data_IF_532995715579
#
_entry.id   IF_532995715579
#
_cell.length_a   1.000
_cell.length_b   1.000
_cell.length_c   1.000
_cell.angle_alpha   90.00
_cell.angle_beta   90.00
_cell.angle_gamma   90.00
#
_symmetry.space_group_name_H-M   'P 1'
#
loop_
_entity.id
_entity.type
_entity.pdbx_description
1 polymer ?
#
# COMPACT_ATOMS: atom_id res chain seq x y z
N UNK A 1 -38.11 2.85 38.73
CA UNK A 1 -37.93 3.22 37.38
C UNK A 1 -36.58 4.44 37.34
N UNK A 2 -35.64 3.89 37.51
CA UNK A 2 -34.67 4.58 37.30
C UNK A 2 -33.74 4.74 35.90
N UNK A 3 -33.87 5.47 35.33
CA UNK A 3 -33.44 6.08 34.09
C UNK A 3 -31.90 6.23 33.81
N UNK A 4 -31.14 6.09 34.16
CA UNK A 4 -29.80 6.59 34.24
C UNK A 4 -28.54 5.55 34.09
N UNK A 5 -28.91 4.61 33.75
CA UNK A 5 -27.54 3.53 33.13
C UNK A 5 -27.70 3.18 31.24
N UNK A 6 -28.72 3.88 30.23
CA UNK A 6 -28.28 3.41 29.17
C UNK A 6 -26.99 4.37 28.55
N UNK A 7 -26.31 5.05 29.13
CA UNK A 7 -25.36 5.96 28.36
C UNK A 7 -23.65 5.41 28.72
N UNK A 8 -23.58 3.69 28.98
CA UNK A 8 -22.67 3.19 29.10
C UNK A 8 -22.26 2.09 28.21
N UNK A 9 -23.09 2.64 27.13
CA UNK A 9 -22.91 1.72 25.60
C UNK A 9 -22.18 2.36 24.56
N UNK A 10 -20.98 3.35 24.71
CA UNK A 10 -20.45 3.69 24.20
C UNK A 10 -18.74 3.02 24.14
N UNK A 11 -18.25 1.89 24.66
CA UNK A 11 -17.39 1.32 24.37
C UNK A 11 -17.07 -0.24 23.91
N UNK A 12 -18.23 -0.62 23.02
CA UNK A 12 -18.72 -1.74 21.92
C UNK A 12 -18.16 -1.46 20.31
N UNK A 13 -17.11 -0.75 20.43
CA UNK A 13 -16.49 -1.22 19.22
C UNK A 13 -16.61 -2.77 19.06
N UNK A 14 -17.53 -2.63 17.81
CA UNK A 14 -17.62 -4.54 17.47
C UNK A 14 -16.48 -4.88 17.38
N UNK A 15 -16.16 -6.18 17.70
CA UNK A 15 -15.70 -7.07 17.75
C UNK A 15 -15.68 -7.40 16.37
N UNK A 16 -16.04 -6.59 15.06
CA UNK A 16 -16.14 -7.76 13.77
C UNK A 16 -14.72 -8.39 13.87
N UNK A 17 -15.21 -9.81 13.35
CA UNK A 17 -14.31 -10.84 12.99
C UNK A 17 -13.32 -10.20 12.06
N UNK A 18 -12.09 -10.19 12.93
CA UNK A 18 -10.86 -9.91 12.43
C UNK A 18 -10.64 -9.97 10.92
N UNK A 19 -11.34 -9.70 9.85
CA UNK A 19 -11.38 -10.23 8.00
C UNK A 19 -9.66 -9.50 8.20
N UNK A 20 -8.66 -10.15 7.94
CA UNK A 20 -7.45 -9.55 8.13
C UNK A 20 -6.69 -8.55 6.79
N UNK A 21 -7.05 -7.24 7.43
CA UNK A 21 -6.82 -6.38 5.70
C UNK A 21 -4.88 -6.97 4.91
N UNK A 22 -5.08 -7.84 4.40
CA UNK A 22 -3.65 -8.02 3.16
C UNK A 22 -3.24 -6.70 2.86
N UNK A 23 -3.61 -5.56 2.75
CA UNK A 23 -3.47 -4.40 1.81
C UNK A 23 -2.71 -3.35 2.75
N UNK A 24 -1.81 -3.95 3.97
CA UNK A 24 -1.21 -2.89 4.72
C UNK A 24 -0.27 -2.11 3.85
N UNK A 25 0.51 -1.09 4.43
CA UNK A 25 1.83 -0.52 4.52
C UNK A 25 3.16 -2.12 4.70
N UNK A 26 3.84 -2.11 4.27
CA UNK A 26 5.24 -3.08 3.82
C UNK A 26 5.00 -3.92 3.71
N UNK A 27 3.71 -4.08 2.60
CA UNK A 27 3.65 -5.52 2.01
C UNK A 27 3.79 -5.22 0.41
N UNK A 28 4.31 -5.58 -0.32
CA UNK A 28 5.19 -6.41 -1.70
C UNK A 28 3.70 -6.61 -2.42
N UNK A 29 3.70 -5.62 -3.64
CA UNK A 29 2.48 -5.72 -4.42
C UNK A 29 2.59 -5.57 -5.87
N UNK A 30 2.16 -6.46 -7.13
CA UNK A 30 2.55 -6.24 -8.54
C UNK A 30 1.60 -5.14 -8.73
N UNK A 31 1.65 -3.97 -10.31
CA UNK A 31 1.26 -2.70 -10.59
C UNK A 31 0.61 -4.06 -11.46
N UNK A 32 -0.75 -3.97 -12.03
CA UNK A 32 -1.75 -4.62 -13.02
C UNK A 32 -1.64 -3.73 -14.39
N UNK A 33 -1.48 -2.88 -14.13
CA UNK A 33 -2.23 -1.59 -15.30
C UNK A 33 -0.82 -0.13 -15.09
N UNK A 34 -0.96 0.42 -16.52
CA UNK A 34 -0.23 1.54 -17.13
C UNK A 34 1.28 1.41 -16.91
N UNK A 35 1.86 2.53 -17.19
CA UNK A 35 2.68 2.83 -17.31
C UNK A 35 4.09 1.92 -16.78
N UNK A 36 3.95 1.22 -15.19
CA UNK A 36 4.64 0.40 -14.41
C UNK A 36 3.74 -0.51 -14.17
N UNK A 37 3.45 -1.26 -15.10
CA UNK A 37 2.31 -2.67 -14.96
C UNK A 37 3.83 -3.84 -14.84
N UNK A 38 3.23 -4.73 -14.34
CA UNK A 38 4.21 -5.39 -14.19
C UNK A 38 5.42 -5.46 -13.11
N UNK A 39 5.28 -4.18 -12.77
CA UNK A 39 6.60 -3.90 -12.08
C UNK A 39 6.14 -4.27 -10.19
N UNK A 40 7.16 -4.69 -9.79
CA UNK A 40 7.12 -5.15 -8.36
C UNK A 40 7.30 -3.79 -7.36
N UNK A 41 6.19 -3.59 -6.34
CA UNK A 41 6.35 -1.95 -5.79
C UNK A 41 5.71 -2.69 -4.22
N UNK A 42 6.26 -1.57 -3.37
CA UNK A 42 6.02 -1.68 -1.75
C UNK A 42 4.89 -0.48 -1.63
N UNK A 43 4.15 -0.91 -0.76
CA UNK A 43 3.00 0.09 -0.08
C UNK A 43 3.54 0.89 1.03
N UNK A 44 3.50 1.90 0.75
CA UNK A 44 4.41 2.88 1.45
C UNK A 44 3.20 3.58 2.77
N UNK A 45 1.87 4.04 2.03
CA UNK A 45 0.73 4.47 2.61
C UNK A 45 -0.09 3.95 2.40
N UNK A 46 -1.39 3.10 3.10
CA UNK A 46 -2.65 2.87 2.54
C UNK A 46 -3.82 4.17 2.89
N UNK A 47 -4.73 3.90 2.13
CA UNK A 47 -5.39 5.20 2.28
C UNK A 47 -7.02 4.52 2.14
N UNK A 48 -7.73 4.02 3.02
CA UNK A 48 -8.60 3.11 3.64
C UNK A 48 -9.61 4.14 3.40
N UNK A 49 -9.72 5.29 4.03
CA UNK A 49 -10.67 6.24 3.73
C UNK A 49 -11.03 7.33 3.14
N UNK A 50 -10.50 7.63 1.51
CA UNK A 50 -9.97 8.33 0.87
C UNK A 50 -9.15 9.68 1.21
N UNK A 51 -9.06 10.41 0.47
CA UNK A 51 -8.60 11.98 0.37
C UNK A 51 -9.54 12.91 0.06
N UNK A 52 -9.57 14.56 0.45
CA UNK A 52 -10.18 15.28 -0.39
C UNK A 52 -10.30 15.43 -2.00
N UNK A 53 -8.97 15.04 -2.33
CA UNK A 53 -8.72 15.43 -3.86
C UNK A 53 -8.97 13.62 -4.48
N UNK A 54 -9.14 13.10 -3.95
CA UNK A 54 -9.20 10.86 -4.34
C UNK A 54 -10.06 10.55 -3.21
N UNK A 55 -11.58 10.48 -3.94
CA UNK A 55 -12.58 10.38 -2.57
C UNK A 55 -12.61 8.34 -2.77
N UNK A 56 -11.56 8.17 -3.30
CA UNK A 56 -11.51 6.29 -3.27
C UNK A 56 -10.77 5.69 -2.74
N UNK A 57 -10.65 4.63 -2.47
CA UNK A 57 -9.30 3.88 -1.45
C UNK A 57 -8.48 3.79 -2.26
N UNK A 58 -7.46 3.94 -2.30
CA UNK A 58 -6.04 4.22 -2.37
C UNK A 58 -4.85 4.42 -1.53
N UNK A 59 -3.48 3.48 -2.50
CA UNK A 59 -1.72 3.07 -2.09
C UNK A 59 -1.08 3.84 -2.43
N UNK A 60 -0.35 4.46 -1.77
CA UNK A 60 0.89 5.33 -2.33
C UNK A 60 2.07 4.02 -1.96
N UNK A 61 2.07 4.03 -3.57
CA UNK A 61 3.44 2.80 -3.92
C UNK A 61 4.48 3.31 -4.34
N UNK A 62 5.33 2.97 -3.88
CA UNK A 62 7.25 2.81 -3.99
C UNK A 62 7.56 1.68 -5.01
N UNK A 63 8.00 1.60 -6.38
CA UNK A 63 8.57 0.71 -6.81
C UNK A 63 10.02 0.93 -7.74
N UNK A 64 10.45 -0.18 -8.34
CA UNK A 64 11.14 -0.68 -9.33
C UNK A 64 10.49 -0.44 -10.92
N UNK A 65 10.97 0.68 -11.68
CA UNK A 65 10.84 1.08 -12.65
C UNK A 65 12.05 -0.12 -13.91
N UNK A 66 13.24 -0.22 -13.37
CA UNK A 66 14.14 -0.96 -13.86
C UNK A 66 15.08 -1.36 -13.15
N UNK A 67 14.76 -2.72 -12.67
CA UNK A 67 15.39 -4.01 -12.44
C UNK A 67 17.12 -3.65 -12.43
N UNK A 68 17.73 -4.43 -11.83
CA UNK A 68 19.33 -4.29 -11.84
C UNK A 68 19.15 -5.54 -12.93
N UNK A 69 20.19 -5.73 -13.72
CA UNK A 69 20.33 -6.72 -14.46
C UNK A 69 21.67 -7.80 -13.77
N UNK A 70 21.47 -8.73 -14.33
CA UNK A 70 22.77 -9.86 -13.23
C UNK A 70 24.46 -9.09 -14.05
N UNK A 71 24.84 -9.04 -12.52
CA UNK A 71 26.08 -8.65 -12.45
C UNK A 71 27.13 -9.85 -12.56
N UNK A 72 27.81 -9.90 -13.70
CA UNK A 72 29.26 -10.62 -13.64
C UNK A 72 30.76 -10.03 -13.41
N UNK A 73 31.60 -10.87 -13.14
CA UNK A 73 32.70 -9.71 -12.32
C UNK A 73 33.48 -9.23 -13.32
N UNK A 74 32.97 -8.91 -14.79
CA UNK A 74 33.56 -8.26 -15.83
C UNK A 74 32.73 -6.73 -16.19
N UNK A 75 31.66 -7.16 -15.26
CA UNK A 75 30.52 -5.95 -15.11
C UNK A 75 31.22 -4.72 -15.02
N UNK A 76 30.75 -3.32 -15.33
CA UNK A 76 30.76 -1.92 -15.08
C UNK A 76 29.60 -1.61 -13.86
N UNK A 77 29.94 -0.74 -12.93
CA UNK A 77 29.14 -0.19 -11.63
C UNK A 77 27.41 -0.08 -12.49
N UNK A 78 27.54 0.57 -13.53
CA UNK A 78 25.98 0.67 -14.60
C UNK A 78 24.89 0.03 -14.50
N UNK A 79 25.58 -1.17 -14.54
CA UNK A 79 24.71 -2.76 -14.14
C UNK A 79 23.78 -2.51 -13.08
N UNK A 80 24.46 -2.22 -12.05
CA UNK A 80 23.47 -2.16 -10.51
C UNK A 80 22.54 -1.03 -10.30
N UNK A 81 22.26 0.32 -11.48
CA UNK A 81 21.76 1.30 -11.40
C UNK A 81 20.13 0.87 -11.27
N UNK A 82 19.45 1.13 -10.49
CA UNK A 82 18.43 0.47 -10.26
C UNK A 82 17.49 2.12 -10.28
N UNK A 83 16.47 2.19 -11.60
CA UNK A 83 15.30 3.31 -11.41
C UNK A 83 14.38 3.13 -10.72
N UNK A 84 14.16 4.14 -9.47
CA UNK A 84 12.72 3.83 -9.04
C UNK A 84 11.86 4.70 -9.36
N UNK A 85 10.61 4.73 -8.91
CA UNK A 85 8.87 5.51 -8.60
C UNK A 85 8.28 5.53 -7.80
N UNK A 86 7.60 6.33 -7.74
CA UNK A 86 6.56 6.85 -6.68
C UNK A 86 5.39 6.79 -7.67
N UNK A 87 4.21 6.34 -6.90
CA UNK A 87 3.25 6.80 -7.86
C UNK A 87 1.93 6.31 -6.70
N UNK A 88 0.91 7.00 -6.82
CA UNK A 88 -0.38 6.90 -6.48
C UNK A 88 -1.40 5.70 -7.06
N UNK A 89 -2.14 5.06 -6.60
CA UNK A 89 -2.41 3.83 -7.20
C UNK A 89 -3.75 3.39 -6.71
N UNK A 90 -4.65 3.28 -7.69
CA UNK A 90 -5.88 2.77 -7.07
C UNK A 90 -6.08 1.22 -6.44
N UNK A 91 -7.22 1.48 -5.04
CA UNK A 91 -7.33 0.23 -4.92
C UNK A 91 -8.06 -0.65 -5.28
#
# INVERSE_FOLDING_TARGET
MDLKNYKTAGARVRETEKIVKFLKPNKVVILLQGHYARCKAMIVKAFDEGTRDCPYVHYLVAGISKYPSKVIRKDSAKKSHVKAFLKLVNG
#
